data_IF_852861286651
#
_entry.id   IF_852861286651
#
_cell.length_a   1.000
_cell.length_b   1.000
_cell.length_c   1.000
_cell.angle_alpha   90.00
_cell.angle_beta   90.00
_cell.angle_gamma   90.00
#
_symmetry.space_group_name_H-M   'P 1'
#
loop_
_entity.id
_entity.type
_entity.pdbx_description
1 polymer ?
#
# COMPACT_ATOMS: atom_id res chain seq x y z
N UNK A 1 48.78 34.49 -27.43
CA UNK A 1 47.39 34.25 -28.70
C UNK A 1 47.72 32.33 -28.54
N UNK A 2 46.56 32.08 -27.91
CA UNK A 2 46.91 31.07 -28.07
C UNK A 2 45.39 30.17 -29.04
N UNK A 3 46.76 29.42 -30.17
CA UNK A 3 45.50 28.63 -31.29
C UNK A 3 44.62 27.88 -30.68
N UNK A 4 43.41 28.00 -31.31
CA UNK A 4 42.20 27.33 -30.63
C UNK A 4 41.97 25.89 -31.38
N UNK A 5 42.47 25.11 -30.60
CA UNK A 5 42.32 23.71 -31.89
C UNK A 5 41.08 23.53 -32.14
N UNK A 6 41.39 22.73 -33.67
CA UNK A 6 39.68 22.47 -34.45
C UNK A 6 39.45 21.44 -33.81
N UNK A 7 38.00 22.15 -33.87
CA UNK A 7 36.71 21.19 -33.15
C UNK A 7 36.42 20.40 -34.83
N UNK A 8 36.52 18.89 -34.83
CA UNK A 8 36.29 17.79 -35.52
C UNK A 8 35.09 17.61 -35.35
N UNK A 9 34.36 17.50 -36.91
CA UNK A 9 33.27 17.61 -37.45
C UNK A 9 32.73 16.67 -37.19
N UNK A 10 33.90 15.55 -36.94
CA UNK A 10 32.97 13.92 -35.69
C UNK A 10 32.71 14.40 -34.84
N UNK A 11 32.65 15.67 -33.85
CA UNK A 11 32.78 15.67 -32.29
C UNK A 11 31.15 16.19 -32.55
N UNK A 12 31.39 17.06 -33.62
CA UNK A 12 30.05 17.96 -33.55
C UNK A 12 28.83 17.06 -33.88
N UNK A 13 28.92 16.27 -34.85
CA UNK A 13 28.05 14.58 -35.04
C UNK A 13 27.44 14.18 -34.42
N UNK A 14 28.38 13.72 -32.93
CA UNK A 14 28.10 12.77 -31.99
C UNK A 14 27.59 13.90 -30.70
N UNK A 15 27.66 14.70 -30.66
CA UNK A 15 26.68 15.86 -29.77
C UNK A 15 25.38 16.31 -30.05
N UNK A 16 25.57 16.71 -31.36
CA UNK A 16 24.09 16.62 -32.10
C UNK A 16 23.00 15.36 -31.89
N UNK A 17 23.46 14.07 -31.78
CA UNK A 17 23.03 12.63 -31.77
C UNK A 17 22.79 12.86 -30.51
N UNK A 18 23.86 12.84 -29.22
CA UNK A 18 23.17 13.06 -27.65
C UNK A 18 21.91 13.95 -27.84
N UNK A 19 22.25 14.90 -28.23
CA UNK A 19 21.07 16.21 -27.62
C UNK A 19 19.96 15.49 -28.47
N UNK A 20 19.70 14.88 -29.46
CA UNK A 20 18.44 14.25 -29.91
C UNK A 20 17.73 12.90 -29.13
N UNK A 21 18.88 12.44 -28.54
CA UNK A 21 18.34 10.89 -27.95
C UNK A 21 18.30 11.46 -26.46
N UNK A 22 18.59 12.68 -25.79
CA UNK A 22 18.48 13.53 -24.97
C UNK A 22 16.94 13.89 -24.84
N UNK A 23 16.68 14.64 -25.70
CA UNK A 23 15.06 15.32 -26.62
C UNK A 23 14.20 14.07 -26.24
N UNK A 24 14.41 12.83 -27.58
CA UNK A 24 13.28 11.71 -27.35
C UNK A 24 13.02 10.88 -26.48
N UNK A 25 14.52 11.12 -25.02
CA UNK A 25 14.21 10.55 -24.12
C UNK A 25 13.23 11.51 -23.19
N UNK A 26 13.29 12.48 -22.78
CA UNK A 26 12.61 13.58 -22.33
C UNK A 26 11.37 14.41 -23.08
N UNK A 27 10.68 13.34 -23.92
CA UNK A 27 9.05 13.83 -24.54
C UNK A 27 8.63 12.07 -24.44
N UNK A 28 9.69 11.36 -24.24
CA UNK A 28 8.32 10.31 -24.17
C UNK A 28 7.69 10.24 -22.91
N UNK A 29 7.04 8.91 -22.62
CA UNK A 29 5.93 8.73 -21.14
C UNK A 29 7.16 8.33 -20.39
N UNK A 30 6.99 8.65 -19.11
CA UNK A 30 8.05 8.07 -18.36
C UNK A 30 7.63 6.88 -17.92
N UNK A 31 8.69 5.65 -17.83
CA UNK A 31 8.12 4.68 -16.98
C UNK A 31 9.38 4.29 -16.44
N UNK A 32 9.64 3.81 -15.31
CA UNK A 32 11.14 3.18 -15.08
C UNK A 32 11.51 1.81 -15.40
N UNK A 33 10.50 1.16 -16.16
CA UNK A 33 10.98 -0.12 -16.37
C UNK A 33 11.36 0.62 -18.14
N UNK A 34 10.55 0.89 -18.51
CA UNK A 34 10.97 1.88 -19.98
C UNK A 34 12.51 2.25 -20.02
N UNK A 35 12.79 3.30 -18.78
CA UNK A 35 14.07 3.56 -19.09
C UNK A 35 15.61 2.86 -18.82
N UNK A 36 15.18 1.76 -17.98
CA UNK A 36 15.91 0.29 -17.54
C UNK A 36 15.89 -0.33 -18.84
N UNK A 37 14.64 -0.79 -19.48
CA UNK A 37 15.27 -1.17 -21.02
C UNK A 37 15.83 -0.27 -22.05
N UNK A 38 15.72 1.07 -21.70
CA UNK A 38 16.46 1.56 -22.82
C UNK A 38 18.44 1.48 -22.41
N UNK A 39 18.49 1.73 -20.83
CA UNK A 39 19.77 1.28 -20.56
C UNK A 39 19.91 0.02 -20.94
N UNK A 40 19.22 -0.90 -21.13
CA UNK A 40 19.69 -2.44 -21.36
C UNK A 40 20.25 -2.68 -22.45
N UNK A 41 19.33 -1.84 -23.90
CA UNK A 41 19.56 -1.56 -25.20
C UNK A 41 21.18 -1.41 -25.15
N UNK A 42 22.22 -0.99 -25.23
CA UNK A 42 23.54 -0.38 -25.48
C UNK A 42 23.55 0.55 -24.54
N UNK A 43 25.72 -0.04 -24.12
CA UNK A 43 26.37 0.79 -23.31
C UNK A 43 26.18 2.49 -23.94
N UNK A 44 25.73 2.91 -24.79
CA UNK A 44 26.14 4.20 -25.25
C UNK A 44 24.97 4.80 -24.70
N UNK A 45 23.64 3.92 -24.38
CA UNK A 45 22.56 4.77 -24.06
C UNK A 45 23.06 4.92 -22.37
N UNK A 46 22.99 3.67 -21.75
CA UNK A 46 23.36 3.93 -20.40
C UNK A 46 23.97 4.84 -19.79
N UNK A 47 25.19 5.08 -20.73
CA UNK A 47 26.29 6.14 -20.34
C UNK A 47 25.63 7.30 -20.82
N UNK A 48 24.98 7.81 -21.71
CA UNK A 48 24.00 9.22 -21.80
C UNK A 48 22.85 9.16 -20.81
N UNK A 49 21.90 8.26 -20.56
CA UNK A 49 21.30 8.03 -19.40
C UNK A 49 22.19 8.59 -18.07
N UNK A 50 23.16 8.15 -17.72
CA UNK A 50 23.69 8.28 -16.61
C UNK A 50 24.38 9.76 -16.59
N UNK A 51 25.15 9.92 -17.45
CA UNK A 51 25.44 11.17 -17.67
C UNK A 51 24.46 12.58 -17.62
N UNK A 52 23.49 12.41 -18.52
CA UNK A 52 22.44 13.91 -18.30
C UNK A 52 21.36 13.24 -17.65
N UNK A 53 21.46 12.42 -16.42
CA UNK A 53 20.38 11.97 -15.69
C UNK A 53 19.56 13.29 -14.94
N UNK A 54 20.35 13.94 -14.84
CA UNK A 54 19.40 15.87 -13.91
C UNK A 54 19.12 16.48 -15.06
N UNK A 55 19.05 16.35 -16.30
CA UNK A 55 18.97 17.31 -17.32
C UNK A 55 17.62 16.69 -17.85
N UNK A 56 17.31 15.00 -17.98
CA UNK A 56 16.49 14.43 -18.32
C UNK A 56 15.12 14.54 -17.34
N UNK A 57 15.67 14.19 -15.95
CA UNK A 57 14.73 13.93 -15.05
C UNK A 57 14.09 15.54 -15.03
N UNK A 58 14.80 16.46 -15.10
CA UNK A 58 14.01 18.05 -14.95
C UNK A 58 13.08 18.16 -15.82
N UNK A 59 13.67 17.38 -17.42
CA UNK A 59 12.76 17.89 -18.59
C UNK A 59 11.47 17.13 -18.54
N UNK A 60 11.63 15.68 -17.87
CA UNK A 60 10.98 15.08 -18.20
C UNK A 60 8.96 15.36 -16.39
N UNK A 61 10.21 16.12 -15.71
CA UNK A 61 9.60 16.78 -14.01
C UNK A 61 8.61 17.34 -14.59
N UNK A 62 8.94 18.46 -15.82
CA UNK A 62 8.38 19.52 -16.76
C UNK A 62 7.15 19.47 -17.68
N UNK A 63 6.83 17.61 -17.78
CA UNK A 63 5.87 17.48 -18.75
C UNK A 63 4.62 17.52 -18.05
N UNK A 64 3.60 17.22 -18.85
CA UNK A 64 1.77 17.14 -18.42
C UNK A 64 1.90 15.89 -17.19
N UNK A 65 2.23 14.62 -17.58
CA UNK A 65 2.44 13.99 -16.43
C UNK A 65 2.91 13.84 -14.93
N UNK A 66 3.42 15.15 -14.67
CA UNK A 66 4.15 15.38 -13.63
C UNK A 66 3.52 16.70 -12.97
N UNK A 67 2.62 17.45 -14.02
CA UNK A 67 3.09 19.02 -13.56
C UNK A 67 2.16 19.28 -12.34
N UNK A 68 1.36 18.41 -11.55
CA UNK A 68 1.26 18.52 -10.21
C UNK A 68 1.82 17.87 -9.20
N UNK A 69 3.11 17.01 -9.26
CA UNK A 69 3.73 15.97 -8.71
C UNK A 69 4.65 16.54 -7.61
N UNK A 70 4.69 18.22 -7.75
CA UNK A 70 5.40 18.73 -6.43
C UNK A 70 4.65 19.26 -5.79
N UNK A 71 3.15 19.30 -5.83
CA UNK A 71 2.40 20.24 -5.32
C UNK A 71 1.79 18.84 -4.41
N UNK A 72 1.84 17.74 -5.28
CA UNK A 72 0.93 16.52 -3.99
C UNK A 72 1.67 15.84 -3.73
N UNK A 73 2.89 16.16 -3.46
CA UNK A 73 4.17 15.14 -2.69
C UNK A 73 5.35 16.00 -2.79
N UNK A 74 5.01 17.00 -1.81
CA UNK A 74 6.24 18.02 -1.43
C UNK A 74 7.35 17.41 -0.58
N UNK A 75 7.15 16.20 0.22
CA UNK A 75 8.02 15.73 0.66
C UNK A 75 9.15 14.72 0.05
N UNK A 76 8.74 14.72 -1.54
CA UNK A 76 10.02 14.22 -1.97
C UNK A 76 11.08 15.64 -2.45
N UNK A 77 11.06 16.67 -2.47
CA UNK A 77 11.35 17.59 -2.95
C UNK A 77 12.96 18.06 -1.90
N UNK A 78 13.90 17.45 -2.67
CA UNK A 78 14.68 18.23 -2.22
C UNK A 78 15.80 18.87 -3.34
N UNK A 79 16.14 19.40 -3.31
CA UNK A 79 17.00 20.25 -4.89
C UNK A 79 18.01 19.45 -5.35
N UNK A 80 18.90 18.41 -3.94
CA UNK A 80 19.83 18.00 -4.67
C UNK A 80 19.22 16.55 -5.40
N UNK A 81 17.95 16.09 -5.11
CA UNK A 81 17.57 14.94 -5.85
C UNK A 81 16.92 14.51 -7.23
N UNK A 82 16.66 15.63 -8.17
CA UNK A 82 16.42 15.62 -9.15
C UNK A 82 17.15 14.68 -9.92
N UNK A 83 16.34 12.89 -10.03
CA UNK A 83 17.09 11.96 -10.67
C UNK A 83 15.58 10.84 -11.13
N UNK A 84 16.17 9.87 -11.53
CA UNK A 84 15.40 8.68 -12.22
C UNK A 84 14.58 8.29 -10.91
N UNK A 85 14.99 8.17 -9.50
CA UNK A 85 14.73 7.62 -8.45
C UNK A 85 13.68 8.32 -7.83
N UNK A 86 13.66 9.92 -8.26
CA UNK A 86 12.47 10.74 -7.16
C UNK A 86 11.25 10.42 -8.70
N UNK A 87 11.77 10.20 -9.30
CA UNK A 87 10.83 9.99 -10.50
C UNK A 87 9.77 8.87 -10.67
N UNK A 88 10.68 7.99 -10.37
CA UNK A 88 9.96 6.13 -9.89
C UNK A 88 9.17 6.58 -8.78
N UNK A 89 9.48 7.47 -8.17
CA UNK A 89 9.08 7.69 -6.72
C UNK A 89 7.33 8.34 -6.83
N UNK A 90 7.33 9.35 -7.63
CA UNK A 90 5.90 9.57 -7.64
C UNK A 90 5.21 9.08 -9.02
N UNK A 91 5.48 7.84 -9.78
CA UNK A 91 4.92 7.30 -10.24
C UNK A 91 4.76 6.05 -9.51
N UNK A 92 5.09 5.40 -8.50
CA UNK A 92 4.96 4.21 -7.75
C UNK A 92 3.52 4.96 -6.44
N UNK A 93 3.90 6.19 -6.06
CA UNK A 93 2.71 7.32 -4.89
C UNK A 93 1.83 7.20 -5.58
N UNK A 94 1.53 7.50 -7.26
CA UNK A 94 0.22 7.65 -8.11
C UNK A 94 -0.33 6.82 -8.18
N UNK A 95 0.56 5.63 -8.75
CA UNK A 95 -0.05 4.33 -9.00
C UNK A 95 -0.75 3.54 -7.70
N UNK A 96 0.26 3.97 -6.20
CA UNK A 96 -0.59 3.45 -5.21
C UNK A 96 -1.55 3.68 -4.93
N UNK A 97 -1.89 5.19 -4.80
CA UNK A 97 -3.19 5.68 -4.40
C UNK A 97 -4.56 5.25 -5.28
N UNK A 98 -3.97 5.52 -7.02
CA UNK A 98 -5.10 4.71 -8.29
C UNK A 98 -5.05 3.41 -7.87
N UNK A 99 -4.53 2.28 -7.45
CA UNK A 99 -5.14 1.03 -6.43
C UNK A 99 -5.69 1.04 -5.57
N UNK A 100 -5.25 1.82 -4.89
CA UNK A 100 -6.39 1.65 -2.96
C UNK A 100 -7.66 2.31 -3.39
N UNK A 101 -7.29 3.50 -4.50
CA UNK A 101 -9.10 4.54 -4.63
C UNK A 101 -9.83 2.91 -5.72
N UNK A 102 -9.20 1.97 -6.17
CA UNK A 102 -9.89 1.45 -7.09
C UNK A 102 -10.40 0.21 -6.37
N UNK A 103 -9.74 -0.35 -5.73
CA UNK A 103 -10.12 -1.27 -4.48
C UNK A 103 -11.02 -1.54 -3.85
N UNK A 104 -11.07 0.03 -3.13
CA UNK A 104 -11.80 0.97 -2.41
C UNK A 104 -13.36 1.24 -3.06
N UNK A 105 -13.27 1.54 -4.61
CA UNK A 105 -14.32 1.43 -4.86
C UNK A 105 -15.11 0.47 -5.38
N UNK A 106 -14.52 -0.61 -5.70
CA UNK A 106 -14.96 -2.76 -5.76
C UNK A 106 -15.67 -2.98 -4.51
N UNK A 107 -14.92 -2.40 -3.43
CA UNK A 107 -15.30 -2.74 -1.69
C UNK A 107 -16.36 -2.20 -1.28
N UNK A 108 -16.71 -1.02 -1.80
CA UNK A 108 -17.66 0.03 -1.31
C UNK A 108 -18.94 0.46 -2.10
N UNK A 109 -18.94 -0.60 -3.33
CA UNK A 109 -19.88 -0.28 -4.72
C UNK A 109 -21.09 -0.86 -3.87
N UNK A 110 -21.41 -1.97 -2.81
CA UNK A 110 -22.62 -2.02 -2.67
C UNK A 110 -23.17 -1.27 -1.21
N UNK A 111 -23.73 0.35 -1.95
CA UNK A 111 -24.86 0.79 -1.40
C UNK A 111 -24.87 1.69 -0.32
N UNK A 112 -23.47 2.21 0.19
CA UNK A 112 -23.39 3.87 0.86
C UNK A 112 -22.55 4.62 1.09
N UNK A 113 -21.55 4.77 0.97
CA UNK A 113 -20.46 5.55 1.40
C UNK A 113 -19.65 5.95 0.70
N UNK A 114 -18.84 5.11 -0.34
CA UNK A 114 -18.28 5.76 -1.38
C UNK A 114 -18.62 5.92 -2.78
N UNK A 115 -19.07 7.34 -2.83
CA UNK A 115 -19.56 7.42 -4.15
C UNK A 115 -18.62 8.36 -5.19
N UNK A 116 -18.98 8.29 -6.57
CA UNK A 116 -18.11 8.94 -7.57
C UNK A 116 -17.54 10.12 -7.49
N UNK A 117 -18.56 10.27 -6.61
CA UNK A 117 -18.36 12.29 -5.93
C UNK A 117 -17.20 12.34 -5.16
N UNK A 118 -16.65 11.60 -4.48
CA UNK A 118 -15.81 11.32 -3.29
C UNK A 118 -14.44 11.09 -3.44
N UNK A 119 -14.60 10.54 -4.99
CA UNK A 119 -13.14 10.02 -5.33
C UNK A 119 -11.91 11.06 -5.33
N UNK A 120 -11.80 12.11 -5.56
CA UNK A 120 -10.83 13.33 -5.50
C UNK A 120 -10.41 13.27 -3.57
N UNK A 121 -11.78 13.45 -3.12
CA UNK A 121 -11.58 13.76 -1.81
C UNK A 121 -10.41 12.66 -0.91
N UNK A 122 -10.78 11.13 -1.28
CA UNK A 122 -10.52 9.95 -0.88
C UNK A 122 -8.50 10.20 -1.69
N UNK A 123 -8.71 10.38 -3.12
CA UNK A 123 -6.83 10.84 -3.41
C UNK A 123 -6.02 12.04 -2.77
N UNK A 124 -6.94 13.16 -2.29
CA UNK A 124 -6.71 13.99 -1.32
C UNK A 124 -6.13 13.89 0.17
N UNK A 125 -6.99 12.71 0.52
CA UNK A 125 -6.29 11.84 1.77
C UNK A 125 -5.70 10.88 2.24
N UNK A 126 -5.27 10.10 0.68
CA UNK A 126 -3.66 9.35 0.43
C UNK A 126 -3.11 9.80 0.43
N UNK A 127 -2.95 11.58 -0.40
CA UNK A 127 -2.04 12.29 -0.58
C UNK A 127 -1.20 13.05 0.94
N UNK A 128 -2.17 13.37 1.77
CA UNK A 128 -2.03 13.68 3.13
C UNK A 128 -2.07 12.69 4.01
N UNK A 129 -1.95 11.21 3.98
CA UNK A 129 -1.54 10.68 4.82
C UNK A 129 0.07 9.48 3.88
N UNK A 130 0.94 9.95 2.70
CA UNK A 130 1.62 10.35 2.10
C UNK A 130 2.99 11.39 2.73
N UNK A 131 2.00 12.58 2.78
CA UNK A 131 2.51 14.06 2.96
C UNK A 131 2.88 13.75 5.36
N UNK A 132 2.38 12.99 5.88
CA UNK A 132 2.34 12.62 7.01
C UNK A 132 4.02 11.60 7.39
N UNK A 133 3.61 10.38 6.52
CA UNK A 133 4.49 9.49 6.01
C UNK A 133 5.92 9.92 5.96
N UNK A 134 5.87 11.00 4.77
CA UNK A 134 7.69 11.76 4.77
C UNK A 134 8.23 12.26 5.98
N UNK A 135 7.20 12.24 7.26
CA UNK A 135 7.61 13.23 8.64
C UNK A 135 8.20 11.99 9.21
N UNK A 136 9.61 11.80 9.15
CA UNK A 136 10.22 10.39 10.48
C UNK A 136 9.89 10.87 11.89
N UNK A 137 9.38 11.58 12.49
CA UNK A 137 9.54 12.08 13.48
C UNK A 137 7.86 12.06 13.98
N UNK A 138 7.15 11.49 15.37
CA UNK A 138 5.71 11.94 16.12
C UNK A 138 5.72 13.63 15.81
N UNK A 139 6.34 14.26 16.88
CA UNK A 139 5.88 16.01 17.01
C UNK A 139 5.59 16.42 15.33
N UNK A 140 6.45 16.33 14.64
CA UNK A 140 6.17 16.97 12.94
C UNK A 140 4.66 16.17 12.44
N UNK A 141 4.12 15.27 12.98
CA UNK A 141 2.87 14.77 12.37
C UNK A 141 1.66 15.29 13.21
N UNK A 142 2.13 15.24 14.40
CA UNK A 142 0.98 16.23 15.50
C UNK A 142 0.89 17.29 14.97
N UNK A 143 2.10 18.16 14.98
CA UNK A 143 1.73 19.37 14.00
C UNK A 143 1.38 19.28 13.15
N UNK A 144 1.64 18.64 12.48
CA UNK A 144 0.95 18.70 10.99
C UNK A 144 -0.35 18.77 10.96
N UNK A 145 -1.21 17.89 11.76
CA UNK A 145 -2.75 17.78 12.04
C UNK A 145 -3.27 18.80 12.59
N UNK A 146 -2.44 19.53 13.89
CA UNK A 146 -2.99 20.18 14.84
C UNK A 146 -3.26 21.95 13.31
N UNK A 147 -2.45 21.73 12.76
CA UNK A 147 -2.29 22.59 12.34
C UNK A 147 -2.98 22.58 10.80
N UNK A 148 -3.75 21.48 10.39
CA UNK A 148 -4.50 21.28 9.01
C UNK A 148 -5.95 22.10 9.10
N UNK A 149 -6.67 22.82 8.59
CA UNK A 149 -8.04 23.30 8.04
C UNK A 149 -9.07 21.93 8.15
N UNK A 150 -10.50 22.08 8.53
CA UNK A 150 -11.58 21.01 8.49
C UNK A 150 -11.40 19.96 7.71
N UNK A 151 -10.91 20.70 6.28
CA UNK A 151 -11.49 19.79 4.80
C UNK A 151 -10.45 19.11 4.88
N UNK A 152 -9.04 19.15 5.20
CA UNK A 152 -7.49 18.14 4.81
C UNK A 152 -8.35 16.76 5.95
N UNK A 153 -8.26 17.30 7.32
CA UNK A 153 -9.06 16.40 8.34
C UNK A 153 -9.95 15.44 7.91
N UNK A 154 -11.36 16.03 7.74
CA UNK A 154 -12.44 14.92 7.22
C UNK A 154 -11.44 14.42 5.86
N UNK A 155 -11.04 15.09 4.80
CA UNK A 155 -10.32 13.62 3.96
C UNK A 155 -9.39 12.81 4.54
N UNK A 156 -8.40 13.01 5.48
CA UNK A 156 -7.76 11.88 6.25
C UNK A 156 -8.89 11.21 6.85
N UNK A 157 -10.11 11.45 7.34
CA UNK A 157 -10.42 10.78 8.40
C UNK A 157 -11.56 9.76 7.35
N UNK A 158 -11.94 10.64 6.21
CA UNK A 158 -12.77 9.53 5.23
C UNK A 158 -12.13 8.98 4.59
N UNK A 159 -10.52 8.62 4.31
CA UNK A 159 -9.67 7.36 4.03
C UNK A 159 -9.44 6.87 4.80
N UNK A 160 -9.33 6.78 6.40
CA UNK A 160 -9.05 5.57 6.99
C UNK A 160 -10.39 5.32 7.60
N UNK A 161 -11.79 5.81 7.17
CA UNK A 161 -13.06 5.14 7.38
C UNK A 161 -13.03 3.87 5.88
N UNK A 162 -12.73 4.33 4.79
CA UNK A 162 -13.08 3.70 3.85
C UNK A 162 -12.02 2.44 3.60
N UNK A 163 -10.80 2.73 4.21
CA UNK A 163 -9.85 2.05 4.25
C UNK A 163 -9.97 0.16 5.33
N UNK A 164 -11.21 1.40 6.61
CA UNK A 164 -10.92 0.04 7.56
C UNK A 164 -12.16 -0.49 7.24
N UNK A 165 -13.17 -0.02 6.70
CA UNK A 165 -14.54 -0.65 5.71
C UNK A 165 -13.87 -1.57 4.70
N UNK A 166 -13.62 -1.23 3.82
CA UNK A 166 -12.72 -2.09 2.93
C UNK A 166 -11.83 -3.74 3.64
N UNK A 167 -10.91 -2.86 4.61
CA UNK A 167 -10.40 -4.32 5.45
C UNK A 167 -11.21 -4.90 6.24
N UNK A 168 -12.49 -4.66 6.96
CA UNK A 168 -13.20 -5.68 7.35
C UNK A 168 -14.00 -6.32 6.31
N UNK A 169 -14.40 -6.20 5.06
CA UNK A 169 -14.72 -6.95 4.17
C UNK A 169 -13.80 -8.04 3.69
N UNK A 170 -12.58 -7.30 2.81
CA UNK A 170 -11.55 -8.13 2.30
C UNK A 170 -10.56 -8.93 3.87
N UNK A 171 -9.94 -7.86 4.85
CA UNK A 171 -9.31 -8.89 5.49
C UNK A 171 -9.41 -9.88 5.92
N UNK A 172 -8.22 -10.41 6.71
CA UNK A 172 -8.38 -11.45 6.87
C UNK A 172 -7.83 -11.14 8.54
N UNK A 173 -8.33 -12.48 9.35
CA UNK A 173 -7.98 -12.25 10.66
C UNK A 173 -8.61 -11.08 11.73
N UNK A 174 -7.81 -10.28 12.60
CA UNK A 174 -8.30 -9.41 13.10
C UNK A 174 -8.86 -8.38 12.97
N UNK A 175 -8.85 -7.69 11.73
CA UNK A 175 -9.85 -6.79 11.30
C UNK A 175 -10.90 -7.41 10.69
N UNK A 176 -11.05 -8.81 10.36
CA UNK A 176 -11.93 -9.13 9.66
C UNK A 176 -13.71 -9.05 10.33
N UNK A 177 -14.75 -8.86 9.98
CA UNK A 177 -16.06 -8.62 10.27
C UNK A 177 -16.40 -9.89 10.86
N UNK A 178 -15.79 -11.26 10.18
CA UNK A 178 -16.19 -12.79 10.84
C UNK A 178 -15.54 -12.61 12.27
N UNK A 179 -14.46 -12.40 12.92
CA UNK A 179 -13.95 -11.71 14.10
C UNK A 179 -14.88 -11.71 15.42
N UNK A 180 -15.91 -10.92 15.37
CA UNK A 180 -16.18 -9.71 16.20
C UNK A 180 -17.97 -9.91 16.18
N UNK A 181 -18.72 -10.76 16.81
CA UNK A 181 -20.01 -11.06 16.51
C UNK A 181 -20.34 -10.62 18.12
N UNK A 182 -19.52 -10.32 19.39
CA UNK A 182 -19.65 -10.07 20.44
C UNK A 182 -19.46 -9.04 21.39
N UNK A 183 -18.36 -7.86 21.19
CA UNK A 183 -17.51 -7.31 21.78
C UNK A 183 -17.46 -6.13 20.41
N UNK A 184 -18.49 -4.85 21.20
CA UNK A 184 -17.68 -3.67 20.22
C UNK A 184 -16.66 -2.56 20.83
N UNK A 185 -16.34 -2.64 22.45
CA UNK A 185 -15.27 -2.39 22.52
C UNK A 185 -13.80 -2.81 21.71
N UNK A 186 -13.52 -4.34 21.79
CA UNK A 186 -12.18 -4.63 21.34
C UNK A 186 -12.17 -4.24 19.97
N UNK A 187 -13.65 -4.55 19.03
CA UNK A 187 -13.56 -3.76 17.87
C UNK A 187 -13.40 -2.91 17.63
N UNK A 188 -13.73 -1.43 18.39
CA UNK A 188 -13.03 -0.21 18.56
C UNK A 188 -11.39 0.43 18.55
N UNK A 189 -11.55 -0.44 19.64
CA UNK A 189 -9.76 -0.69 19.43
C UNK A 189 -9.16 -1.17 18.21
N UNK A 190 -9.59 -2.15 18.13
CA UNK A 190 -8.86 -2.32 16.72
C UNK A 190 -9.18 -1.66 15.67
N UNK A 191 -10.04 -1.10 15.33
CA UNK A 191 -10.18 -0.71 13.74
C UNK A 191 -9.29 0.77 14.70
N UNK A 192 -8.91 1.47 15.82
CA UNK A 192 -7.94 2.44 16.26
C UNK A 192 -6.89 2.19 15.89
N UNK A 193 -6.66 1.08 16.57
CA UNK A 193 -5.13 0.37 15.91
C UNK A 193 -4.50 0.73 14.70
N UNK A 194 -5.40 -0.22 13.37
CA UNK A 194 -5.66 -0.02 12.28
C UNK A 194 -5.42 1.32 11.70
N UNK A 195 -6.26 2.49 12.15
CA UNK A 195 -6.09 3.51 11.59
C UNK A 195 -4.74 4.64 12.06
N UNK A 196 -4.00 4.16 13.08
CA UNK A 196 -3.19 4.50 13.81
C UNK A 196 -1.97 4.13 12.67
N UNK A 197 -1.82 2.55 12.97
CA UNK A 197 -1.01 2.29 11.81
C UNK A 197 -0.93 2.88 10.32
N UNK A 198 -2.10 2.91 9.99
CA UNK A 198 -2.05 4.07 8.39
C UNK A 198 -1.68 4.89 8.50
N UNK A 199 -1.98 5.68 9.77
CA UNK A 199 -1.25 7.36 9.70
C UNK A 199 0.38 7.11 10.18
N UNK A 200 0.91 5.70 10.25
CA UNK A 200 2.30 5.39 10.90
C UNK A 200 3.17 4.95 9.22
N UNK A 201 2.41 4.25 8.70
CA UNK A 201 3.19 3.41 7.79
C UNK A 201 2.79 3.81 6.37
N UNK A 202 2.02 4.50 6.57
CA UNK A 202 1.55 5.45 5.24
C UNK A 202 0.57 4.58 4.41
N UNK A 203 0.06 4.80 3.02
CA UNK A 203 -0.79 4.09 1.89
C UNK A 203 -0.28 2.92 1.67
N UNK A 204 1.21 2.49 1.40
CA UNK A 204 1.71 1.35 1.06
C UNK A 204 0.92 -0.01 2.29
N UNK A 205 0.79 0.11 3.19
CA UNK A 205 0.53 -0.46 4.56
C UNK A 205 -1.16 -1.01 4.19
N UNK A 206 -1.64 0.35 3.67
CA UNK A 206 -3.46 -0.16 2.95
C UNK A 206 -3.33 -0.94 1.69
N UNK A 207 -2.46 -0.53 0.80
CA UNK A 207 -2.22 -1.48 -0.43
C UNK A 207 -1.78 -2.74 -0.18
N UNK A 208 -0.82 -3.43 0.96
CA UNK A 208 -0.97 -4.36 1.20
C UNK A 208 -1.58 -5.16 2.24
N UNK A 209 -2.65 -4.67 2.76
CA UNK A 209 -3.73 -5.30 3.62
C UNK A 209 -4.82 -5.73 2.17
N UNK A 210 -4.56 -4.69 1.30
CA UNK A 210 -6.01 -4.69 0.70
C UNK A 210 -5.51 -5.70 -0.79
N UNK A 211 -4.69 -6.06 -0.90
CA UNK A 211 -3.85 -6.93 -1.74
C UNK A 211 -3.51 -8.60 -1.22
N UNK A 212 -2.90 -8.24 -0.36
CA UNK A 212 -3.20 -9.99 0.79
C UNK A 212 -3.84 -10.69 0.22
N UNK A 213 -5.19 -10.65 -0.14
CA UNK A 213 -6.29 -12.04 0.05
C UNK A 213 -6.69 -11.90 -1.89
N UNK A 214 -5.66 -10.98 -2.68
CA UNK A 214 -6.20 -10.91 -4.05
C UNK A 214 -5.02 -11.79 -5.09
N UNK A 215 -4.13 -12.19 -4.33
CA UNK A 215 -2.74 -13.06 -4.93
C UNK A 215 -2.39 -14.17 -4.48
N UNK A 216 -3.29 -14.60 -3.60
CA UNK A 216 -2.63 -15.96 -3.08
C UNK A 216 -4.39 -17.10 -3.38
N UNK A 217 -5.03 -16.53 -3.19
CA UNK A 217 -6.39 -17.88 -3.26
C UNK A 217 -6.29 -18.74 -1.88
N UNK A 218 -5.30 -19.12 -1.77
CA UNK A 218 -4.86 -20.18 -0.38
C UNK A 218 -5.58 -19.39 0.72
N UNK A 219 -7.08 -19.78 1.00
CA UNK A 219 -7.16 -19.57 2.49
C UNK A 219 -6.26 -19.90 3.70
N UNK A 220 -6.24 -18.75 4.52
CA UNK A 220 -5.42 -19.28 6.06
C UNK A 220 -5.73 -20.02 6.41
N UNK A 221 -4.90 -20.75 7.00
CA UNK A 221 -4.82 -22.02 7.39
C UNK A 221 -6.23 -22.19 8.51
N UNK A 222 -5.97 -20.71 9.46
CA UNK A 222 -7.06 -20.43 10.11
C UNK A 222 -8.79 -20.59 9.99
N UNK A 223 -8.74 -20.70 8.63
CA UNK A 223 -10.14 -20.49 7.88
C UNK A 223 -10.73 -21.59 7.42
N UNK A 224 -9.67 -22.31 7.12
CA UNK A 224 -10.10 -24.22 7.11
C UNK A 224 -10.13 -24.62 8.10
N UNK A 225 -9.57 -24.29 9.36
CA UNK A 225 -9.30 -25.24 10.27
C UNK A 225 -11.04 -24.85 11.37
N UNK A 226 -11.04 -23.27 11.06
CA UNK A 226 -12.77 -22.83 11.71
C UNK A 226 -13.84 -23.51 10.97
N UNK A 227 -13.82 -23.96 9.52
CA UNK A 227 -14.60 -23.91 8.90
C UNK A 227 -14.62 -25.41 9.30
N UNK A 228 -13.73 -26.63 9.28
CA UNK A 228 -13.50 -28.02 9.55
C UNK A 228 -14.41 -28.24 11.07
N UNK A 229 -13.81 -27.14 12.41
CA UNK A 229 -14.41 -26.81 13.56
C UNK A 229 -16.03 -26.96 13.22
N UNK A 230 -16.49 -25.86 12.76
CA UNK A 230 -17.75 -25.90 12.66
C UNK A 230 -19.03 -26.66 11.74
N UNK A 231 -18.08 -27.34 10.91
CA UNK A 231 -18.52 -28.81 10.08
C UNK A 231 -19.01 -29.73 11.20
N UNK A 232 -17.71 -30.61 11.96
CA UNK A 232 -17.57 -31.37 12.59
C UNK A 232 -18.18 -31.05 14.15
N UNK A 233 -18.66 -29.45 14.53
CA UNK A 233 -19.53 -29.29 15.65
C UNK A 233 -21.17 -28.99 15.29
N UNK A 234 -21.44 -29.48 14.05
CA UNK A 234 -22.31 -29.16 13.11
C UNK A 234 -23.21 -27.46 13.65
N UNK A 235 -22.57 -26.50 13.84
CA UNK A 235 -22.54 -25.06 13.84
C UNK A 235 -22.57 -24.45 12.58
N UNK A 236 -22.86 -23.32 12.37
CA UNK A 236 -22.12 -21.84 11.60
C UNK A 236 -20.59 -22.05 12.03
N UNK A 237 -19.58 -21.48 11.25
CA UNK A 237 -18.45 -21.23 11.46
C UNK A 237 -18.12 -19.96 12.66
N UNK A 238 -18.97 -19.24 12.79
CA UNK A 238 -19.41 -18.07 13.65
C UNK A 238 -19.20 -18.35 14.94
N UNK A 239 -19.49 -19.41 15.29
CA UNK A 239 -19.91 -19.98 16.44
C UNK A 239 -19.00 -21.09 17.05
N UNK A 240 -18.42 -21.79 16.26
CA UNK A 240 -17.70 -23.14 16.87
C UNK A 240 -16.82 -22.53 17.93
N UNK A 241 -15.63 -21.43 17.97
CA UNK A 241 -15.02 -21.05 18.84
C UNK A 241 -16.17 -20.75 20.23
N UNK A 242 -17.01 -20.28 20.18
CA UNK A 242 -17.88 -20.01 21.44
C UNK A 242 -18.85 -21.86 21.67
N UNK A 243 -18.56 -22.35 21.08
CA UNK A 243 -19.19 -23.97 21.34
C UNK A 243 -17.88 -24.50 22.32
N UNK A 244 -16.42 -24.57 21.48
CA UNK A 244 -15.45 -25.19 22.35
C UNK A 244 -15.04 -24.60 23.54
N UNK A 245 -15.55 -23.16 23.66
CA UNK A 245 -15.35 -22.27 24.73
C UNK A 245 -16.41 -22.79 25.95
N UNK A 246 -17.68 -23.19 25.98
CA UNK A 246 -18.68 -23.89 26.25
C UNK A 246 -18.16 -25.58 26.75
N UNK A 247 -17.46 -26.30 25.73
CA UNK A 247 -17.29 -27.04 26.46
C UNK A 247 -15.91 -27.44 27.05
N UNK A 248 -14.95 -26.64 26.69
CA UNK A 248 -13.33 -26.37 27.72
C UNK A 248 -14.58 -26.05 29.07
N UNK A 249 -15.35 -25.10 29.43
CA UNK A 249 -16.15 -24.64 30.41
C UNK A 249 -16.97 -25.98 31.64
N UNK A 250 -17.05 -26.68 30.77
CA UNK A 250 -18.06 -27.47 31.78
C UNK A 250 -17.56 -29.04 32.23
N UNK A 251 -17.09 -28.64 33.61
CA UNK A 251 -16.05 -29.91 34.19
C UNK A 251 -16.40 -31.06 34.07
N UNK A 252 -17.30 -32.01 33.39
CA UNK A 252 -17.71 -33.03 32.71
C UNK A 252 -17.22 -33.61 31.00
N UNK A 253 -16.70 -32.50 31.30
CA UNK A 253 -16.63 -32.42 29.41
C UNK A 253 -15.24 -33.11 29.47
N UNK A 254 -14.51 -34.01 28.02
CA UNK A 254 -13.65 -34.85 28.51
C UNK A 254 -12.16 -33.79 27.59
N UNK A 255 -12.52 -32.35 27.04
CA UNK A 255 -11.73 -31.98 26.75
C UNK A 255 -11.41 -30.34 27.52
N UNK A 256 -12.05 -30.58 28.91
CA UNK A 256 -11.77 -30.09 30.19
C UNK A 256 -10.64 -30.93 31.04
N UNK A 257 -10.52 -31.82 31.05
CA UNK A 257 -10.08 -31.89 32.16
C UNK A 257 -9.53 -33.67 31.40
N UNK A 258 -8.29 -33.10 30.96
CA UNK A 258 -7.70 -34.66 29.75
C UNK A 258 -6.66 -35.37 31.14
N UNK A 259 -6.95 -36.67 30.44
CA UNK A 259 -6.21 -37.90 31.30
C UNK A 259 -4.78 -38.09 30.62
N UNK A 260 -4.04 -38.37 31.30
CA UNK A 260 -2.52 -38.84 30.99
C UNK A 260 -2.71 -39.70 29.61
N UNK A 261 -3.94 -40.41 29.55
CA UNK A 261 -3.49 -41.41 28.01
C UNK A 261 -4.22 -40.42 27.02
N UNK A 262 -4.60 -39.64 27.17
CA UNK A 262 -5.75 -38.53 26.36
C UNK A 262 -4.92 -37.89 25.62
N UNK A 263 -3.85 -37.41 25.76
CA UNK A 263 -2.93 -36.26 25.35
C UNK A 263 -2.14 -36.94 24.44
N UNK A 264 -1.71 -38.25 24.61
CA UNK A 264 -1.41 -39.30 23.47
C UNK A 264 -2.03 -39.56 22.25
N UNK A 265 -3.25 -39.61 22.82
CA UNK A 265 -4.36 -39.92 21.25
C UNK A 265 -4.56 -38.48 20.88
N UNK A 266 -4.74 -37.29 21.09
CA UNK A 266 -5.32 -36.53 20.69
C UNK A 266 -3.78 -35.85 19.54
N UNK A 267 -2.75 -35.67 20.35
CA UNK A 267 -1.12 -35.41 19.62
C UNK A 267 -1.44 -36.48 18.27
N UNK A 268 -1.97 -37.98 18.24
CA UNK A 268 -1.89 -38.61 16.98
C UNK A 268 -3.20 -38.44 16.24
N UNK A 269 -4.17 -37.61 16.94
CA UNK A 269 -5.22 -37.22 15.92
C UNK A 269 -6.41 -38.44 15.88
N UNK A 270 -6.91 -39.01 17.11
CA UNK A 270 -7.33 -39.98 17.60
C UNK A 270 -8.52 -39.37 18.46
N UNK A 271 -9.71 -39.57 18.68
CA UNK A 271 -10.91 -39.18 19.39
C UNK A 271 -10.54 -39.52 20.83
N UNK A 272 -11.11 -38.84 22.01
CA UNK A 272 -10.87 -39.16 23.07
C UNK A 272 -12.26 -40.54 23.60
N UNK A 273 -13.18 -40.36 22.64
CA UNK A 273 -14.36 -41.04 23.11
C UNK A 273 -13.75 -42.99 22.65
#
# INVERSE_FOLDING_TARGET
MSLSKPVSIMSLSNEIIIEIIIEIIARAKFSPEGLQNLRDVHKRFDAIITEYEKSIAKDILNQRQFQDAKNDFPGLQTDRSMNYRMLSEFTRRYDTIYTITHELLKECDYGSTLMLHNISLVEVGLMLLYRMHDLDTYLPRVHLLTALPLQPLVAIRLVLYHCTYAARRVGESLISRNYYHHDAATRSDIELCFAELILTKGPEFILNILRYNLSTGERPLISYLNASLAEKMLCEQRYALMEILHMVKEPKHRLADLEFGDRAKLVRGHSLD
#
